data_IF_689309729783
#
_entry.id   IF_689309729783
#
_cell.length_a   1.000
_cell.length_b   1.000
_cell.length_c   1.000
_cell.angle_alpha   90.00
_cell.angle_beta   90.00
_cell.angle_gamma   90.00
#
_symmetry.space_group_name_H-M   'P 1'
#
loop_
_entity.id
_entity.type
_entity.pdbx_description
1 polymer ?
#
# COMPACT_ATOMS: atom_id res chain seq x y z
N UNK A 1 -5.13 -25.20 -6.78
CA UNK A 1 -6.46 -24.44 -6.04
C UNK A 1 -6.20 -24.29 -4.94
N UNK A 2 -6.23 -22.99 -4.53
CA UNK A 2 -6.31 -22.01 -3.77
C UNK A 2 -7.48 -22.51 -2.76
N UNK A 3 -7.09 -22.78 -1.31
CA UNK A 3 -8.13 -22.98 -0.75
C UNK A 3 -8.31 -21.83 0.33
N UNK A 4 -9.77 -21.54 -0.10
CA UNK A 4 -10.62 -19.71 0.70
C UNK A 4 -10.65 -20.28 2.15
N UNK A 5 -9.79 -19.20 2.87
CA UNK A 5 -9.47 -19.76 4.51
C UNK A 5 -11.10 -19.18 4.67
N UNK A 6 -12.09 -20.18 5.62
CA UNK A 6 -13.30 -19.35 5.79
C UNK A 6 -13.09 -19.35 7.00
N UNK A 7 -13.46 -18.05 7.82
CA UNK A 7 -13.20 -17.78 9.36
C UNK A 7 -14.30 -18.90 9.95
N UNK A 8 -14.25 -19.34 11.52
CA UNK A 8 -14.72 -19.98 12.05
C UNK A 8 -16.66 -19.53 12.51
N UNK A 9 -17.04 -20.15 12.50
CA UNK A 9 -18.56 -20.03 12.60
C UNK A 9 -18.59 -19.47 14.84
N UNK A 10 -18.67 -18.15 14.60
CA UNK A 10 -18.46 -18.07 16.05
C UNK A 10 -19.20 -16.66 16.45
N UNK A 11 -18.67 -15.34 15.99
CA UNK A 11 -19.16 -13.93 15.77
C UNK A 11 -20.00 -14.11 14.12
N UNK A 12 -20.72 -12.94 14.48
CA UNK A 12 -21.05 -12.42 13.39
C UNK A 12 -20.17 -11.73 12.92
N UNK A 13 -19.75 -11.75 11.48
CA UNK A 13 -18.87 -10.93 10.60
C UNK A 13 -19.54 -10.03 10.58
N UNK A 14 -18.35 -9.02 10.88
CA UNK A 14 -18.07 -7.26 11.08
C UNK A 14 -18.76 -6.72 10.19
N UNK A 15 -19.94 -5.68 9.75
CA UNK A 15 -20.28 -5.14 8.68
C UNK A 15 -19.42 -4.25 7.30
N UNK A 16 -18.43 -4.16 8.02
CA UNK A 16 -17.32 -3.64 7.20
C UNK A 16 -16.78 -4.95 6.19
N UNK A 17 -16.41 -6.10 6.76
CA UNK A 17 -15.98 -6.87 5.93
C UNK A 17 -17.24 -7.74 5.48
N UNK A 18 -17.90 -7.86 5.29
CA UNK A 18 -19.01 -8.10 5.03
C UNK A 18 -19.11 -7.15 3.70
N UNK A 19 -19.51 -5.64 3.62
CA UNK A 19 -19.59 -4.50 2.52
C UNK A 19 -18.09 -5.31 1.91
N UNK A 20 -16.62 -5.69 2.24
CA UNK A 20 -15.68 -5.51 1.47
C UNK A 20 -15.55 -6.78 0.95
N UNK A 21 -16.06 -7.84 1.39
CA UNK A 21 -16.72 -9.48 0.72
C UNK A 21 -17.18 -9.36 -0.80
N UNK A 22 -18.62 -8.64 -0.75
CA UNK A 22 -19.51 -8.09 -1.47
C UNK A 22 -19.10 -7.14 -2.74
N UNK A 23 -18.34 -6.29 -1.88
CA UNK A 23 -17.31 -5.22 -3.37
C UNK A 23 -15.98 -5.93 -4.09
N UNK A 24 -15.43 -6.46 -3.20
CA UNK A 24 -14.39 -7.29 -3.94
C UNK A 24 -14.12 -8.53 -4.83
N UNK A 25 -14.05 -8.58 -6.20
CA UNK A 25 -13.72 -10.15 -6.75
C UNK A 25 -12.90 -11.20 -5.96
N UNK A 26 -11.67 -10.30 -5.43
CA UNK A 26 -10.91 -11.45 -4.49
C UNK A 26 -9.92 -10.03 -3.43
N UNK A 27 -9.54 -10.89 -2.64
CA UNK A 27 -9.01 -10.29 -1.34
C UNK A 27 -7.89 -11.51 -0.88
N UNK A 28 -6.43 -10.77 -1.04
CA UNK A 28 -5.58 -11.19 -0.78
C UNK A 28 -4.86 -10.91 0.12
N UNK A 29 -4.29 -11.78 0.96
CA UNK A 29 -3.34 -11.23 2.09
C UNK A 29 -1.68 -11.77 1.82
N UNK A 30 -1.24 -11.25 1.16
CA UNK A 30 0.05 -11.38 1.32
C UNK A 30 1.03 -11.77 1.88
N UNK A 31 1.76 -12.80 2.34
CA UNK A 31 2.47 -13.41 3.62
C UNK A 31 3.51 -13.93 3.15
N UNK A 32 4.57 -14.92 3.48
CA UNK A 32 5.55 -15.89 2.93
C UNK A 32 4.67 -16.99 3.79
N UNK A 33 4.78 -18.40 3.05
CA UNK A 33 4.99 -19.72 3.28
C UNK A 33 4.67 -19.95 4.90
N UNK A 34 6.56 -19.56 5.19
CA UNK A 34 6.85 -20.04 6.39
C UNK A 34 6.55 -18.94 7.57
N UNK A 35 5.79 -17.57 7.48
CA UNK A 35 4.99 -17.05 8.20
C UNK A 35 4.20 -17.84 8.89
N UNK A 36 3.98 -18.90 9.74
CA UNK A 36 3.16 -19.66 9.58
C UNK A 36 2.24 -19.02 11.20
N UNK A 37 3.27 -18.27 11.98
CA UNK A 37 2.55 -17.13 13.37
C UNK A 37 1.90 -15.89 12.90
N UNK A 38 2.30 -14.86 11.73
CA UNK A 38 1.75 -14.22 11.26
C UNK A 38 0.48 -14.70 10.61
N UNK A 39 0.63 -15.57 9.83
CA UNK A 39 -0.78 -16.20 9.17
C UNK A 39 -2.21 -16.83 10.32
N UNK A 40 -1.79 -17.05 11.60
CA UNK A 40 -2.60 -17.49 12.68
C UNK A 40 -3.22 -16.45 13.26
N UNK A 41 -2.30 -15.39 13.61
CA UNK A 41 -2.61 -14.29 13.69
C UNK A 41 -3.77 -13.65 13.03
N UNK A 42 -4.00 -13.33 11.75
CA UNK A 42 -4.90 -12.62 10.77
C UNK A 42 -5.99 -13.53 11.12
N UNK A 43 -5.69 -14.92 11.40
CA UNK A 43 -7.44 -15.50 11.27
C UNK A 43 -7.76 -14.86 12.21
N UNK A 44 -7.84 -14.20 13.74
CA UNK A 44 -8.08 -14.19 14.43
C UNK A 44 -8.51 -12.11 14.39
N UNK A 45 -7.96 -11.49 13.62
CA UNK A 45 -7.18 -10.16 13.01
C UNK A 45 -8.55 -9.57 12.06
N UNK A 46 -8.92 -11.18 11.11
CA UNK A 46 -10.23 -10.87 9.85
C UNK A 46 -11.25 -11.68 10.23
N UNK A 47 -11.38 -12.12 10.90
CA UNK A 47 -12.25 -12.72 11.35
C UNK A 47 -13.65 -12.36 10.66
N UNK A 48 -13.78 -13.38 9.38
CA UNK A 48 -15.46 -12.69 8.58
C UNK A 48 -14.73 -12.39 7.21
N UNK A 49 -13.67 -11.73 7.30
CA UNK A 49 -13.03 -11.42 6.27
C UNK A 49 -13.10 -12.52 4.89
N UNK A 50 -13.43 -12.97 3.87
CA UNK A 50 -12.76 -13.98 2.89
C UNK A 50 -11.65 -13.65 1.69
N UNK A 51 -10.59 -13.84 2.66
CA UNK A 51 -9.17 -14.18 1.79
C UNK A 51 -8.36 -15.31 1.28
N UNK A 52 -7.54 -15.05 0.64
CA UNK A 52 -6.87 -16.21 0.32
C UNK A 52 -5.28 -15.82 0.82
N UNK A 53 -4.85 -16.33 0.89
CA UNK A 53 -3.19 -16.19 1.26
C UNK A 53 -2.47 -16.53 -0.09
N UNK A 54 -1.79 -15.07 -0.17
CA UNK A 54 -0.96 -15.34 -1.93
C UNK A 54 0.44 -15.09 -1.12
N UNK A 55 1.26 -16.68 -1.10
CA UNK A 55 2.29 -16.92 -1.33
C UNK A 55 3.18 -15.85 -1.96
N UNK A 56 4.06 -14.98 -0.70
CA UNK A 56 5.07 -14.16 -1.21
C UNK A 56 6.38 -14.59 -1.27
N UNK A 57 6.98 -14.04 -2.74
CA UNK A 57 8.51 -14.43 -3.48
C UNK A 57 9.09 -14.28 -1.99
N UNK A 58 9.89 -15.38 -1.48
CA UNK A 58 11.14 -15.57 -0.34
C UNK A 58 12.48 -14.78 -1.32
N UNK A 59 12.61 -13.89 -0.16
CA UNK A 59 13.99 -13.51 -0.94
C UNK A 59 15.30 -14.65 -0.76
N UNK A 60 15.16 -15.76 0.22
CA UNK A 60 15.62 -17.11 0.29
C UNK A 60 16.11 -17.69 -1.03
N UNK A 61 15.19 -17.58 -1.91
CA UNK A 61 14.80 -17.95 -3.47
C UNK A 61 15.41 -16.86 -4.12
N UNK A 62 15.69 -16.23 -3.96
CA UNK A 62 16.24 -14.79 -5.31
C UNK A 62 17.79 -14.39 -4.98
N UNK A 63 18.14 -14.92 -6.44
CA UNK A 63 19.69 -14.51 -6.75
C UNK A 63 19.42 -13.08 -7.85
N UNK A 64 20.14 -12.12 -7.13
CA UNK A 64 19.86 -10.75 -7.67
C UNK A 64 20.89 -10.90 -9.12
N UNK A 65 21.84 -11.44 -9.21
CA UNK A 65 22.50 -11.41 -10.83
C UNK A 65 21.52 -11.93 -11.63
N UNK A 66 21.20 -12.96 -10.89
CA UNK A 66 20.24 -13.80 -12.01
C UNK A 66 19.10 -13.02 -12.51
N UNK A 67 18.56 -12.27 -11.39
CA UNK A 67 17.12 -11.54 -11.89
C UNK A 67 17.40 -10.39 -12.68
N UNK A 68 18.83 -9.71 -12.79
CA UNK A 68 19.58 -8.62 -13.71
C UNK A 68 19.40 -9.28 -14.85
N UNK A 69 19.92 -10.29 -15.25
CA UNK A 69 20.71 -10.95 -16.14
C UNK A 69 19.14 -11.56 -17.01
N UNK A 70 18.13 -12.10 -16.12
CA UNK A 70 17.11 -12.53 -16.94
C UNK A 70 16.05 -10.95 -17.40
N UNK A 71 16.56 -9.93 -16.84
CA UNK A 71 15.56 -8.79 -16.94
C UNK A 71 14.66 -8.61 -16.35
N UNK A 72 14.55 -9.00 -15.44
CA UNK A 72 13.41 -9.37 -14.09
C UNK A 72 13.37 -7.94 -12.67
N UNK A 73 14.18 -7.47 -12.89
CA UNK A 73 15.48 -6.73 -12.46
C UNK A 73 15.65 -5.44 -12.84
N UNK A 74 15.65 -3.86 -12.73
CA UNK A 74 16.24 -3.08 -13.38
C UNK A 74 16.58 -2.36 -12.29
N UNK A 75 18.68 -2.63 -11.91
CA UNK A 75 19.33 -1.38 -10.80
C UNK A 75 19.27 -0.28 -11.67
N UNK A 76 19.21 0.24 -12.65
CA UNK A 76 19.36 1.11 -13.22
C UNK A 76 18.34 2.79 -13.02
N UNK A 77 17.04 1.55 -13.22
CA UNK A 77 15.91 2.22 -12.72
C UNK A 77 15.70 2.53 -11.57
N UNK A 78 16.72 1.68 -10.70
CA UNK A 78 16.11 2.17 -9.08
C UNK A 78 16.92 3.44 -8.70
N UNK A 79 17.77 3.65 -9.29
CA UNK A 79 18.40 5.05 -9.14
C UNK A 79 18.02 6.25 -9.64
N UNK A 80 16.23 6.00 -9.63
CA UNK A 80 15.47 7.35 -10.16
C UNK A 80 15.14 8.54 -8.77
N UNK A 81 14.89 9.62 -8.92
CA UNK A 81 15.02 10.70 -8.09
C UNK A 81 14.15 10.26 -6.55
N UNK A 82 13.62 9.84 -6.86
CA UNK A 82 12.97 9.62 -5.35
C UNK A 82 13.04 8.46 -4.36
N UNK A 83 14.21 7.77 -4.58
CA UNK A 83 14.75 6.73 -3.77
C UNK A 83 16.20 7.26 -2.59
N UNK A 84 16.42 6.21 -2.26
CA UNK A 84 17.42 6.51 -1.23
C UNK A 84 18.44 6.02 -2.40
N UNK A 85 19.91 6.54 -2.24
CA UNK A 85 20.67 6.17 -3.00
C UNK A 85 21.40 4.33 -3.06
N UNK A 86 20.43 3.48 -2.12
CA UNK A 86 20.93 2.36 -1.81
C UNK A 86 20.08 1.62 -3.03
N UNK A 87 20.64 0.38 -3.29
CA UNK A 87 20.08 -0.62 -3.62
C UNK A 87 19.04 -1.39 -3.71
N UNK A 88 18.08 -1.96 -4.01
CA UNK A 88 16.61 -2.83 -3.29
C UNK A 88 17.41 -4.09 -2.74
N UNK A 89 16.89 -4.21 -1.47
CA UNK A 89 17.64 -5.43 -0.36
C UNK A 89 16.56 -6.58 -1.68
N UNK A 90 17.49 -7.61 -1.16
CA UNK A 90 16.54 -8.96 -1.93
C UNK A 90 14.81 -8.92 -1.34
N UNK A 91 14.61 -8.74 -0.23
CA UNK A 91 13.53 -8.80 0.16
C UNK A 91 12.60 -7.48 0.05
N UNK A 92 13.21 -6.56 -0.26
CA UNK A 92 12.29 -5.80 -0.88
C UNK A 92 11.91 -6.00 -2.45
N UNK A 93 12.55 -6.24 -2.97
CA UNK A 93 12.75 -7.19 -4.20
C UNK A 93 11.61 -8.02 -4.44
N UNK A 94 11.66 -9.14 -3.67
CA UNK A 94 10.79 -10.26 -3.32
C UNK A 94 9.48 -9.65 -3.11
N UNK A 95 9.49 -8.39 -1.99
CA UNK A 95 7.91 -7.75 -2.06
C UNK A 95 7.35 -7.06 -3.05
N UNK A 96 8.06 -6.51 -4.36
CA UNK A 96 7.80 -6.10 -5.34
C UNK A 96 7.22 -6.72 -6.23
N UNK A 97 8.40 -7.78 -6.65
CA UNK A 97 8.03 -9.23 -7.13
C UNK A 97 6.37 -9.79 -6.95
N UNK A 98 6.02 -9.81 -5.30
CA UNK A 98 4.81 -10.82 -4.89
C UNK A 98 3.66 -9.81 -5.94
N UNK A 99 3.81 -7.66 -5.53
CA UNK A 99 2.36 -7.41 -5.74
C UNK A 99 2.48 -7.72 -6.91
N UNK A 100 3.88 -7.67 -7.91
CA UNK A 100 3.60 -7.23 -9.30
C UNK A 100 2.54 -8.76 -10.28
N UNK A 101 3.21 -9.86 -9.41
CA UNK A 101 2.74 -11.14 -9.55
C UNK A 101 0.99 -11.04 -9.32
N UNK A 102 0.36 -9.97 -8.02
CA UNK A 102 -1.22 -10.21 -8.22
C UNK A 102 -1.37 -9.51 -9.28
N UNK A 103 -0.99 -7.92 -9.29
CA UNK A 103 -1.40 -7.14 -10.58
C UNK A 103 -1.28 -8.22 -11.87
N UNK A 104 -0.49 -8.80 -12.49
CA UNK A 104 -0.42 -9.73 -13.44
C UNK A 104 -1.68 -10.51 -13.35
N UNK A 105 -1.36 -11.41 -12.30
CA UNK A 105 -2.83 -12.60 -12.22
C UNK A 105 -4.15 -11.98 -12.12
N UNK A 106 -4.61 -10.80 -11.95
CA UNK A 106 -5.78 -9.57 -11.61
C UNK A 106 -6.13 -9.46 -13.24
N UNK A 107 -5.26 -8.98 -13.62
CA UNK A 107 -5.32 -8.63 -15.52
C UNK A 107 -5.69 -9.87 -16.12
N UNK A 108 -5.10 -10.90 -15.97
CA UNK A 108 -5.27 -12.13 -16.36
C UNK A 108 -6.58 -12.65 -16.14
N UNK A 109 -6.81 -13.07 -15.13
CA UNK A 109 -8.28 -13.45 -14.57
C UNK A 109 -8.95 -12.82 -14.78
N UNK A 110 -9.09 -11.37 -15.25
CA UNK A 110 -10.61 -10.64 -15.81
C UNK A 110 -11.19 -9.93 -14.40
N UNK A 111 -10.75 -9.75 -13.11
CA UNK A 111 -11.32 -9.48 -12.09
C UNK A 111 -11.30 -7.74 -12.16
N UNK A 112 -12.49 -7.19 -11.56
CA UNK A 112 -12.65 -5.81 -11.80
C UNK A 112 -12.22 -5.26 -10.44
N UNK A 113 -11.98 -5.59 -9.41
CA UNK A 113 -12.02 -5.18 -8.08
C UNK A 113 -11.07 -6.09 -7.27
N UNK A 114 -9.82 -6.10 -6.61
CA UNK A 114 -8.87 -7.08 -6.01
C UNK A 114 -8.94 -5.76 -4.64
N UNK A 115 -8.56 -6.78 -3.82
CA UNK A 115 -8.13 -6.00 -2.31
C UNK A 115 -6.64 -7.30 -2.13
N UNK A 116 -5.73 -5.94 -1.38
CA UNK A 116 -4.35 -6.65 -0.96
C UNK A 116 -3.90 -6.22 -0.02
N UNK A 117 -4.08 -7.42 1.24
CA UNK A 117 -3.20 -6.87 2.71
C UNK A 117 -2.40 -7.54 2.91
N UNK A 118 -1.49 -7.00 4.01
CA UNK A 118 0.24 -7.57 4.28
C UNK A 118 -0.38 -8.46 5.50
N UNK A 119 0.32 -9.26 6.06
CA UNK A 119 0.01 -10.27 6.63
C UNK A 119 0.61 -10.30 8.34
N UNK A 120 0.42 -8.37 8.64
CA UNK A 120 1.16 -7.97 9.45
C UNK A 120 0.12 -6.65 9.88
N UNK A 121 -1.04 -6.59 9.13
CA UNK A 121 -2.00 -5.53 8.95
C UNK A 121 -3.08 -5.53 10.03
N UNK A 122 -3.56 -4.30 10.85
CA UNK A 122 -4.64 -4.32 11.77
C UNK A 122 -5.61 -3.86 11.31
N UNK A 123 -6.99 -4.26 11.58
CA UNK A 123 -8.33 -3.04 11.28
C UNK A 123 -8.29 -2.44 12.32
N UNK A 124 -8.17 -0.82 11.98
CA UNK A 124 -8.57 0.26 12.63
C UNK A 124 -9.86 -0.14 13.48
N UNK A 125 -10.55 -0.11 14.62
CA UNK A 125 -11.84 -0.31 15.09
C UNK A 125 -13.06 0.82 15.07
N UNK A 126 -12.24 1.64 15.64
CA UNK A 126 -12.59 2.84 15.75
C UNK A 126 -13.23 3.46 14.24
N UNK A 127 -12.39 3.09 13.28
CA UNK A 127 -12.74 3.95 11.72
C UNK A 127 -12.86 2.79 10.65
N UNK A 128 -12.77 1.55 10.75
CA UNK A 128 -13.01 0.78 10.27
C UNK A 128 -14.53 0.04 9.55
N UNK A 129 -15.43 0.17 10.54
CA UNK A 129 -16.68 0.90 10.39
C UNK A 129 -17.10 1.87 8.93
N UNK A 130 -16.52 2.87 8.94
CA UNK A 130 -16.58 3.59 7.62
C UNK A 130 -15.89 2.93 6.12
N UNK A 131 -15.75 1.85 6.33
CA UNK A 131 -15.67 1.49 4.98
C UNK A 131 -16.43 1.08 3.67
N UNK A 132 -17.87 0.96 4.16
CA UNK A 132 -18.66 0.71 2.88
C UNK A 132 -18.89 2.30 2.65
N UNK A 133 -18.88 3.41 3.22
CA UNK A 133 -19.12 4.75 2.87
C UNK A 133 -18.28 4.67 1.88
N UNK A 134 -16.75 4.74 2.45
CA UNK A 134 -15.15 5.08 1.81
C UNK A 134 -15.43 4.69 0.09
N UNK A 135 -15.81 3.11 0.18
CA UNK A 135 -15.88 2.31 -1.01
C UNK A 135 -16.99 2.90 -2.04
N UNK A 136 -18.36 3.34 -1.42
CA UNK A 136 -19.26 3.92 -2.03
C UNK A 136 -18.98 5.65 -3.08
N UNK A 137 -18.00 6.30 -2.23
CA UNK A 137 -17.90 7.45 -2.81
C UNK A 137 -16.46 7.29 -3.67
N UNK A 138 -16.38 6.12 -3.88
CA UNK A 138 -14.84 5.86 -4.70
C UNK A 138 -15.74 6.36 -6.51
N UNK A 139 -15.21 7.17 -7.33
CA UNK A 139 -15.60 7.24 -8.47
C UNK A 139 -15.51 6.79 -9.43
N UNK A 140 -16.58 6.48 -10.69
CA UNK A 140 -15.72 5.05 -11.72
C UNK A 140 -14.47 5.06 -12.09
N UNK A 141 -14.08 5.87 -12.73
CA UNK A 141 -12.28 6.31 -12.67
C UNK A 141 -11.27 5.99 -11.70
N UNK A 142 -11.20 5.58 -10.49
CA UNK A 142 -10.74 5.44 -9.46
C UNK A 142 -9.52 3.98 -10.17
N UNK A 143 -8.52 4.11 -9.78
CA UNK A 143 -7.54 2.95 -10.46
C UNK A 143 -6.88 2.44 -8.98
N UNK A 144 -6.52 2.83 -7.63
CA UNK A 144 -5.78 2.47 -6.49
C UNK A 144 -6.80 3.15 -5.42
N UNK A 145 -6.44 2.64 -4.25
CA UNK A 145 -7.23 3.30 -3.20
C UNK A 145 -6.69 2.48 -1.98
N UNK A 146 -5.81 3.59 -1.04
CA UNK A 146 -5.57 2.99 0.39
C UNK A 146 -6.56 3.02 1.24
N UNK A 147 -6.32 1.66 1.87
CA UNK A 147 -7.58 1.34 3.07
C UNK A 147 -6.74 1.62 3.96
N UNK A 148 -5.54 1.40 4.21
CA UNK A 148 -4.71 1.75 5.57
C UNK A 148 -2.98 2.34 4.53
N UNK A 149 -2.29 3.13 5.33
CA UNK A 149 -0.92 3.93 4.92
C UNK A 149 -0.07 4.36 5.75
N UNK A 150 1.14 4.54 5.95
CA UNK A 150 1.59 5.38 6.68
C UNK A 150 2.05 6.73 6.15
N UNK A 151 2.15 8.11 7.03
CA UNK A 151 2.30 9.41 6.60
C UNK A 151 1.07 10.16 5.66
N UNK A 152 0.94 11.20 6.21
CA UNK A 152 0.25 12.49 5.53
C UNK A 152 -1.18 11.94 5.58
N UNK A 153 -1.40 11.25 6.86
CA UNK A 153 -2.95 11.40 7.22
C UNK A 153 -3.76 12.45 6.94
N UNK A 154 -2.73 13.12 8.63
CA UNK A 154 -2.80 14.48 8.68
C UNK A 154 -1.79 15.17 8.54
N UNK A 155 -2.15 16.69 7.70
CA UNK A 155 -1.48 17.85 7.07
C UNK A 155 -1.49 19.12 8.16
N UNK A 156 -0.36 19.77 8.67
CA UNK A 156 -0.49 21.08 9.38
C UNK A 156 -0.02 22.11 8.44
N UNK A 157 -0.66 23.44 8.59
CA UNK A 157 -0.13 23.92 7.63
C UNK A 157 1.21 24.08 6.76
N UNK A 158 2.27 24.57 8.20
CA UNK A 158 3.58 24.13 7.80
C UNK A 158 4.18 23.09 6.45
N UNK A 159 3.49 21.96 6.53
CA UNK A 159 3.67 20.86 5.57
C UNK A 159 2.86 21.49 4.02
N UNK A 160 1.85 21.55 4.25
CA UNK A 160 1.23 22.52 2.93
C UNK A 160 2.09 23.53 2.79
N UNK A 161 2.85 24.39 3.48
CA UNK A 161 3.25 25.90 2.99
C UNK A 161 4.13 24.79 2.28
N UNK A 162 5.18 24.66 3.06
CA UNK A 162 6.32 23.50 2.41
C UNK A 162 6.01 22.79 0.78
N UNK A 163 5.24 22.25 0.59
CA UNK A 163 4.69 22.07 -0.64
C UNK A 163 4.92 22.99 -1.08
N UNK A 164 3.69 24.09 -1.40
CA UNK A 164 3.37 24.94 -2.17
C UNK A 164 5.06 25.68 -2.79
N UNK A 165 5.77 26.12 -1.62
CA UNK A 165 7.72 26.53 -1.61
C UNK A 165 8.12 25.22 -2.77
N UNK A 166 7.67 24.02 -2.69
CA UNK A 166 8.80 23.02 -4.01
C UNK A 166 8.04 23.28 -4.95
N UNK A 167 6.85 23.38 -5.10
CA UNK A 167 5.67 23.97 -6.11
C UNK A 167 6.16 24.98 -6.76
N UNK A 168 6.38 25.94 -6.52
CA UNK A 168 6.97 27.26 -6.96
C UNK A 168 8.37 27.38 -7.31
N UNK A 169 9.55 26.36 -6.65
CA UNK A 169 10.96 26.65 -7.02
C UNK A 169 11.27 25.55 -8.26
N UNK A 170 10.26 24.51 -8.21
CA UNK A 170 10.24 23.74 -8.98
C UNK A 170 10.76 23.73 -10.41
N UNK A 171 10.09 24.52 -11.12
CA UNK A 171 10.39 25.03 -12.75
C UNK A 171 11.50 25.89 -12.27
N UNK A 172 12.32 25.94 -11.72
CA UNK A 172 13.88 26.43 -11.55
C UNK A 172 14.80 25.85 -11.81
N UNK A 173 14.59 24.46 -11.78
CA UNK A 173 15.43 23.28 -11.34
C UNK A 173 15.63 23.22 -9.70
N UNK A 174 15.23 23.79 -8.87
CA UNK A 174 15.68 24.34 -7.62
C UNK A 174 15.10 23.11 -6.69
N UNK A 175 13.93 22.09 -7.22
CA UNK A 175 13.44 21.47 -6.54
C UNK A 175 14.21 20.01 -6.97
N UNK A 176 14.21 18.73 -5.58
CA UNK A 176 14.43 17.11 -6.56
C UNK A 176 13.01 16.49 -7.16
N UNK A 177 12.05 17.64 -7.34
CA UNK A 177 10.36 17.29 -7.97
C UNK A 177 9.89 18.34 -8.81
N UNK A 178 9.43 17.58 -9.93
CA UNK A 178 9.06 18.00 -11.12
C UNK A 178 8.13 19.56 -10.56
N UNK A 179 7.17 20.12 -11.13
CA UNK A 179 5.93 20.80 -10.62
C UNK A 179 4.64 20.12 -10.54
N UNK A 180 4.41 19.19 -11.51
CA UNK A 180 3.04 18.42 -10.78
C UNK A 180 3.32 17.46 -10.11
N UNK A 181 4.32 16.79 -9.75
CA UNK A 181 4.96 15.91 -8.66
C UNK A 181 4.69 16.43 -7.10
N UNK A 182 5.14 17.60 -6.75
CA UNK A 182 5.84 18.41 -6.09
C UNK A 182 3.91 19.10 -5.64
N UNK A 183 3.26 19.41 -6.65
CA UNK A 183 1.87 19.89 -6.42
C UNK A 183 0.78 18.54 -5.81
N UNK A 184 1.39 17.29 -6.19
CA UNK A 184 0.71 15.97 -5.30
C UNK A 184 1.81 15.35 -4.31
N UNK A 185 2.44 15.73 -3.74
CA UNK A 185 3.19 15.25 -2.70
C UNK A 185 2.12 14.92 -1.52
N UNK A 186 1.11 15.54 -0.75
CA UNK A 186 0.36 15.54 -0.20
C UNK A 186 -1.07 15.64 -0.58
N UNK A 187 -2.28 14.59 0.00
CA UNK A 187 -3.62 14.17 -0.31
C UNK A 187 -4.16 15.42 -0.43
N UNK A 188 -5.11 15.10 -1.04
CA UNK A 188 -6.03 16.49 -0.90
C UNK A 188 -7.31 16.03 -0.90
N UNK A 189 -8.50 16.80 0.13
CA UNK A 189 -9.54 16.19 -0.37
C UNK A 189 -11.04 15.89 -1.05
N UNK A 190 -11.20 14.93 -1.02
CA UNK A 190 -12.31 14.90 -2.16
C UNK A 190 -13.86 14.63 -1.81
N UNK A 191 -14.20 13.60 -0.97
CA UNK A 191 -15.40 13.23 -0.14
C UNK A 191 -14.95 13.27 1.72
N UNK A 192 -16.47 12.80 2.24
CA UNK A 192 -16.38 13.01 3.20
C UNK A 192 -15.38 11.74 3.75
N UNK A 193 -15.08 10.90 2.99
CA UNK A 193 -14.22 9.38 3.66
C UNK A 193 -12.70 9.24 2.78
N UNK A 194 -12.95 9.92 1.56
CA UNK A 194 -12.01 9.65 0.88
C UNK A 194 -11.02 11.13 0.83
N UNK A 195 -9.69 10.56 0.45
CA UNK A 195 -8.83 11.99 -0.18
C UNK A 195 -8.22 11.51 -1.56
N UNK A 196 -7.72 12.46 -2.49
CA UNK A 196 -6.98 11.53 -3.59
C UNK A 196 -5.81 12.02 -3.13
N UNK A 197 -5.15 10.56 -3.10
CA UNK A 197 -3.97 10.07 -2.44
C UNK A 197 -2.84 11.50 -3.13
N UNK A 198 -1.80 11.26 -2.14
CA UNK A 198 -0.76 12.09 -2.50
C UNK A 198 0.63 10.78 -2.41
N UNK A 199 1.93 11.43 -1.60
CA UNK A 199 3.15 10.38 -1.44
C UNK A 199 2.45 9.82 0.13
N UNK A 200 2.18 8.24 0.10
CA UNK A 200 1.87 7.30 1.40
C UNK A 200 2.87 6.52 1.22
N UNK A 201 3.47 6.06 2.35
CA UNK A 201 4.51 4.79 3.11
C UNK A 201 3.48 3.47 3.16
N UNK A 202 4.13 2.54 2.80
CA UNK A 202 3.69 1.18 3.02
C UNK A 202 2.61 0.29 2.12
N UNK A 203 2.45 -0.41 2.02
CA UNK A 203 1.43 -1.59 0.86
C UNK A 203 0.57 -1.80 2.12
N UNK A 204 -0.14 -1.32 2.95
CA UNK A 204 -0.10 -3.00 4.38
C UNK A 204 -2.06 -3.55 3.75
N UNK A 205 -2.63 -2.42 3.16
CA UNK A 205 -3.83 -2.21 2.63
C UNK A 205 -4.39 -1.33 1.97
N UNK A 206 -4.38 -2.01 1.09
CA UNK A 206 -5.49 -1.67 -0.81
C UNK A 206 -5.82 -1.88 -1.60
N UNK A 207 -7.09 -1.33 -2.33
CA UNK A 207 -7.85 -1.68 -3.29
C UNK A 207 -7.32 -1.39 -4.48
N UNK A 208 -7.27 -2.00 -5.59
CA UNK A 208 -6.86 -1.79 -6.94
C UNK A 208 -7.77 -1.88 -8.22
N UNK A 209 -8.19 -1.24 -8.78
CA UNK A 209 -8.99 -1.40 -10.10
C UNK A 209 -8.33 -2.62 -11.14
N UNK A 210 -8.69 -3.46 -12.02
CA UNK A 210 -8.17 -3.51 -13.54
C UNK A 210 -7.22 -3.46 -14.08
N UNK A 211 -7.58 -1.92 -14.25
CA UNK A 211 -6.83 -0.40 -14.98
C UNK A 211 -5.29 -0.40 -14.21
N UNK A 212 -5.52 0.19 -13.25
CA UNK A 212 -4.61 0.32 -11.94
C UNK A 212 -3.84 -1.10 -12.18
N UNK A 213 -4.38 -1.79 -11.31
CA UNK A 213 -3.40 -3.15 -11.69
C UNK A 213 -2.34 -3.16 -13.30
N UNK A 214 -3.05 -2.98 -14.45
CA UNK A 214 -2.55 -3.21 -15.42
C UNK A 214 -1.74 -1.86 -16.01
N UNK A 215 -1.58 -0.94 -15.50
CA UNK A 215 -0.82 -0.10 -15.35
C UNK A 215 0.03 0.16 -14.45
N UNK A 216 0.03 -0.49 -13.11
CA UNK A 216 1.22 -0.79 -12.08
C UNK A 216 2.36 -2.13 -12.65
N UNK A 217 1.39 -2.96 -13.28
CA UNK A 217 2.18 -4.44 -13.77
C UNK A 217 3.59 -3.71 -14.37
N UNK A 218 2.65 -3.23 -15.60
CA UNK A 218 3.48 -2.27 -16.92
C UNK A 218 4.45 -1.67 -16.13
N UNK A 219 4.46 -0.34 -15.10
CA UNK A 219 5.34 0.00 -14.49
C UNK A 219 6.36 -0.42 -13.59
N UNK A 220 6.09 -1.62 -13.42
CA UNK A 220 6.92 -2.58 -12.38
C UNK A 220 7.58 -3.52 -12.80
N UNK A 221 7.55 -4.11 -14.29
CA UNK A 221 8.56 -4.53 -15.53
C UNK A 221 8.92 -3.62 -16.15
N UNK A 222 10.22 -4.12 -16.20
CA UNK A 222 11.06 -5.11 -15.07
C UNK A 222 10.86 -4.41 -13.61
N UNK A 223 10.98 -5.05 -12.34
CA UNK A 223 11.16 -4.45 -10.84
C UNK A 223 12.10 -3.52 -10.85
N UNK A 224 12.24 -2.20 -10.73
CA UNK A 224 12.32 -0.78 -10.61
C UNK A 224 12.27 -0.20 -9.01
N UNK A 225 11.14 -0.31 -8.77
CA UNK A 225 10.54 0.31 -7.36
C UNK A 225 10.05 -0.92 -6.14
N UNK A 226 10.73 -0.38 -5.03
CA UNK A 226 10.03 -1.17 -3.86
C UNK A 226 8.27 -1.08 -3.79
N UNK A 227 7.67 -2.13 -3.15
CA UNK A 227 5.90 -1.85 -4.03
C UNK A 227 5.69 -0.76 -3.23
N UNK A 228 5.92 -0.18 -1.95
CA UNK A 228 5.15 1.04 -1.87
C UNK A 228 5.73 2.61 -2.48
N UNK A 229 7.07 2.15 -3.30
CA UNK A 229 7.28 3.47 -4.11
C UNK A 229 6.83 3.24 -5.35
N UNK A 230 6.80 2.05 -6.12
CA UNK A 230 5.98 1.96 -7.08
C UNK A 230 5.02 2.52 -6.86
N UNK A 231 4.02 2.58 -5.85
CA UNK A 231 2.55 3.42 -5.93
C UNK A 231 2.85 4.96 -5.93
N UNK A 232 3.55 5.09 -4.86
CA UNK A 232 4.31 6.53 -4.77
C UNK A 232 4.42 7.10 -5.88
N UNK A 233 5.25 6.77 -6.83
CA UNK A 233 6.12 7.31 -7.80
C UNK A 233 4.76 7.46 -9.29
N UNK A 234 4.07 6.18 -9.48
CA UNK A 234 2.87 6.29 -10.23
C UNK A 234 1.53 7.66 -10.14
N UNK A 235 1.40 7.57 -8.39
CA UNK A 235 0.54 8.49 -8.01
C UNK A 235 1.71 10.28 -8.14
N UNK A 236 2.51 10.32 -7.62
CA UNK A 236 3.29 11.99 -8.21
C UNK A 236 3.52 12.16 -9.56
N UNK A 237 3.50 11.19 -10.15
CA UNK A 237 3.53 11.11 -11.65
C UNK A 237 2.66 11.53 -12.44
N UNK A 238 1.18 11.09 -11.78
CA UNK A 238 -0.24 11.31 -12.56
C UNK A 238 -0.34 10.26 -13.65
N UNK A 239 0.04 9.02 -13.88
CA UNK A 239 -0.01 7.78 -13.97
C UNK A 239 -1.30 7.04 -13.28
N UNK A 240 -1.78 7.00 -12.52
CA UNK A 240 -2.91 6.28 -11.75
C UNK A 240 -3.73 7.42 -11.23
N UNK A 241 -5.19 7.36 -10.89
CA UNK A 241 -6.11 7.89 -10.33
C UNK A 241 -5.95 7.18 -9.01
N UNK A 242 -5.55 7.82 -7.87
CA UNK A 242 -5.58 7.26 -7.08
C UNK A 242 -6.02 7.85 -5.82
N UNK A 243 -6.93 6.82 -4.65
CA UNK A 243 -7.15 7.80 -3.44
C UNK A 243 -6.90 7.00 -1.90
N UNK A 244 -7.23 7.77 -1.06
CA UNK A 244 -6.72 7.33 0.38
C UNK A 244 -7.79 7.46 1.34
N UNK A 245 -8.53 6.54 2.07
CA UNK A 245 -9.39 6.22 2.92
C UNK A 245 -9.17 7.60 3.72
N UNK A 246 -9.79 7.90 4.62
CA UNK A 246 -9.92 9.15 5.75
C UNK A 246 -10.32 9.44 6.37
N UNK A 247 -10.65 9.41 7.74
CA UNK A 247 -9.42 8.51 8.59
C UNK A 247 -8.80 6.92 7.55
N UNK A 248 -7.82 6.40 7.75
CA UNK A 248 -7.25 5.15 7.51
C UNK A 248 -7.43 4.30 8.60
N UNK A 249 -8.55 3.05 7.54
CA UNK A 249 -9.20 2.08 8.08
C UNK A 249 -8.48 0.99 8.83
N UNK A 250 -6.96 1.17 8.56
CA UNK A 250 -5.97 -0.15 8.93
C UNK A 250 -4.60 0.13 9.00
N UNK A 251 -3.99 -0.25 10.02
CA UNK A 251 -2.54 -0.12 10.71
C UNK A 251 -1.99 -1.55 10.27
N UNK A 252 -0.78 -1.26 10.81
CA UNK A 252 0.33 -2.43 10.60
C UNK A 252 1.21 -2.36 11.73
N UNK A 253 1.39 -3.92 12.62
CA UNK A 253 2.20 -4.37 13.46
C UNK A 253 3.18 -3.52 14.03
N UNK A 254 3.93 -3.06 12.69
CA UNK A 254 5.87 -2.91 12.61
C UNK A 254 5.24 -1.14 13.07
N UNK A 255 4.00 -0.42 13.02
CA UNK A 255 3.88 1.11 13.40
C UNK A 255 3.60 1.19 14.79
N UNK A 256 3.22 0.06 15.28
CA UNK A 256 2.88 0.10 16.70
C UNK A 256 3.92 -0.10 17.70
N UNK A 257 4.99 -0.79 17.15
CA UNK A 257 6.29 -1.14 17.63
C UNK A 257 6.60 -0.05 18.01
N UNK A 258 7.27 0.92 16.34
CA UNK A 258 8.10 1.83 16.59
C UNK A 258 6.81 3.11 17.35
N UNK A 259 5.98 3.36 17.57
CA UNK A 259 4.76 4.00 18.07
C UNK A 259 5.27 3.91 19.62
N UNK A 260 4.87 3.13 20.44
CA UNK A 260 5.65 2.14 21.99
C UNK A 260 6.90 2.79 21.99
N UNK A 261 7.76 2.37 21.43
CA UNK A 261 9.58 2.37 21.36
C UNK A 261 9.63 4.60 21.07
N UNK A 262 9.00 5.06 20.35
CA UNK A 262 8.96 6.26 20.44
C UNK A 262 8.35 7.04 21.88
N UNK A 263 7.18 6.83 22.49
CA UNK A 263 6.75 6.85 23.54
C UNK A 263 7.22 6.40 24.80
N UNK A 264 8.19 5.07 25.46
CA UNK A 264 9.45 4.99 25.92
C UNK A 264 10.02 6.12 26.10
N UNK A 265 11.17 6.33 24.80
CA UNK A 265 12.61 6.86 25.03
C UNK A 265 11.79 8.35 25.31
N UNK A 266 10.36 9.07 25.03
CA UNK A 266 9.87 10.10 25.90
C UNK A 266 9.88 10.48 27.26
N UNK A 267 9.61 9.13 27.77
CA UNK A 267 9.55 9.73 29.11
C UNK A 267 11.02 9.06 29.95
N UNK A 268 12.09 9.08 29.70
CA UNK A 268 13.33 8.61 30.01
C UNK A 268 14.04 10.32 29.96
N UNK A 269 13.94 11.32 29.31
CA UNK A 269 14.64 12.46 29.13
C UNK A 269 13.93 13.43 29.89
N UNK A 270 12.57 13.15 30.64
CA UNK A 270 12.29 14.37 31.81
C UNK A 270 12.57 13.99 33.28
N UNK A 271 13.73 13.40 33.92
CA UNK A 271 14.66 13.68 34.79
C UNK A 271 16.08 13.61 35.45
N UNK A 272 16.28 14.76 35.24
CA UNK A 272 17.93 15.42 36.26
C UNK A 272 17.60 16.52 35.74
#
# INVERSE_FOLDING_TARGET
MSDAIHAPAGDATPPAFEALNRWADRIFVVSLARATERRERLRGRLGGLRYELFDAVDKRDLDRERLARDGAYDESRTRAPYRHRQDMSLGAIGCALSHRKLYEDMVASGWDRMVVLEDDVIPRASTLPLLPEALRELPPSWELCYLGYWQNEDISPGRRLKQLTYAAIAPLGLSRWRPGEALRLLPRGFSPHLRRAGRHMCTHAYAVSREGARKLAALQTPVAYAADQLLTMAILQGRIEAYAAYPALFDQESMEHSAAHSATIGTEVGGE
#
